data_IF_002011936488
#
_entry.id   IF_002011936488
#
_cell.length_a   1.000
_cell.length_b   1.000
_cell.length_c   1.000
_cell.angle_alpha   90.00
_cell.angle_beta   90.00
_cell.angle_gamma   90.00
#
_symmetry.space_group_name_H-M   'P 1'
#
loop_
_entity.id
_entity.type
_entity.pdbx_description
1 polymer ?
#
# COMPACT_ATOMS: atom_id res chain seq x y z
N UNK A 1 -22.35 6.65 -2.84
CA UNK A 1 -21.58 6.62 -4.07
C UNK A 1 -21.07 5.41 -4.41
N UNK A 2 -20.93 5.06 -5.37
CA UNK A 2 -20.58 3.40 -5.57
C UNK A 2 -19.40 3.26 -5.46
N UNK A 3 -18.62 2.72 -4.74
CA UNK A 3 -17.57 1.98 -4.06
C UNK A 3 -16.92 1.11 -5.41
N UNK A 4 -16.73 1.17 -6.44
CA UNK A 4 -16.70 0.90 -7.48
C UNK A 4 -15.39 0.21 -7.89
N UNK A 5 -14.78 -0.83 -7.20
CA UNK A 5 -13.38 -1.64 -7.24
C UNK A 5 -12.63 -1.06 -8.38
N UNK A 6 -11.84 -0.45 -8.15
CA UNK A 6 -10.95 -0.12 -9.27
C UNK A 6 -9.84 -0.87 -9.59
N UNK A 7 -9.72 -1.93 -10.98
CA UNK A 7 -8.15 -2.59 -10.80
C UNK A 7 -7.21 -1.65 -12.00
N UNK A 8 -6.07 -1.94 -10.91
CA UNK A 8 -4.78 -1.33 -12.14
C UNK A 8 -4.08 -2.47 -12.71
N UNK A 9 -3.27 -2.30 -13.60
CA UNK A 9 -2.53 -3.34 -14.29
C UNK A 9 -0.86 -2.81 -14.28
N UNK A 10 -0.46 -4.16 -14.28
CA UNK A 10 0.80 -4.14 -14.87
C UNK A 10 1.19 -4.97 -16.43
N UNK A 11 2.25 -5.14 -16.71
CA UNK A 11 2.47 -6.30 -17.96
C UNK A 11 1.67 -7.78 -17.91
N UNK A 12 1.34 -8.16 -16.65
CA UNK A 12 1.34 -9.20 -16.58
C UNK A 12 -0.15 -9.51 -15.78
N UNK A 13 -0.71 -8.44 -14.96
CA UNK A 13 -1.04 -8.93 -13.79
C UNK A 13 -2.28 -8.07 -14.15
N UNK A 14 -3.72 -7.77 -13.98
CA UNK A 14 -4.63 -7.19 -13.46
C UNK A 14 -5.39 -7.09 -12.14
N UNK A 15 -4.71 -6.18 -11.28
CA UNK A 15 -5.21 -6.61 -9.45
C UNK A 15 -5.96 -5.11 -8.88
N UNK A 16 -6.49 -5.29 -7.79
CA UNK A 16 -6.65 -4.44 -6.70
C UNK A 16 -6.43 -5.25 -5.41
N UNK A 17 -5.22 -4.63 -4.64
CA UNK A 17 -4.79 -5.65 -3.77
C UNK A 17 -4.66 -4.35 -2.11
N UNK A 18 -5.29 -4.33 -1.78
CA UNK A 18 -5.35 -3.38 -0.69
C UNK A 18 -5.14 -3.73 0.69
N UNK A 19 -4.09 -3.53 1.49
CA UNK A 19 -3.91 -3.92 2.52
C UNK A 19 -3.93 -3.02 3.74
N UNK A 20 -4.70 -3.50 5.22
CA UNK A 20 -4.53 -2.88 6.21
C UNK A 20 -3.40 -3.20 6.75
N UNK A 21 -2.24 -1.98 6.90
CA UNK A 21 -1.48 -2.80 7.59
C UNK A 21 -0.95 -1.29 9.05
N UNK A 22 -0.58 -2.69 10.13
CA UNK A 22 -0.48 -1.61 11.62
C UNK A 22 1.10 -2.17 12.11
N UNK A 23 1.73 -1.35 12.50
CA UNK A 23 2.99 -1.28 13.43
C UNK A 23 2.71 -0.77 14.39
N UNK A 24 3.62 -0.94 16.03
CA UNK A 24 3.75 -0.28 17.29
C UNK A 24 5.58 0.04 17.39
N UNK A 25 5.92 1.20 18.08
CA UNK A 25 7.06 1.46 18.49
C UNK A 25 7.38 0.50 19.60
N UNK A 26 8.95 0.23 19.73
CA UNK A 26 9.19 -0.51 20.42
C UNK A 26 8.53 -0.71 21.97
N UNK A 27 7.94 -1.41 22.49
CA UNK A 27 7.21 -1.27 23.83
C UNK A 27 5.81 -0.78 23.95
N UNK A 28 5.73 -0.35 22.74
CA UNK A 28 4.18 0.31 22.37
C UNK A 28 4.16 1.52 22.94
N UNK A 29 5.31 2.34 23.11
CA UNK A 29 5.57 3.50 23.58
C UNK A 29 4.90 4.25 23.05
N UNK A 30 4.13 5.58 23.74
CA UNK A 30 3.44 6.36 23.05
C UNK A 30 4.00 7.78 22.58
N UNK A 31 4.93 7.71 21.25
CA UNK A 31 6.03 8.56 21.15
C UNK A 31 5.50 8.88 19.50
N UNK A 32 4.54 8.33 18.98
CA UNK A 32 4.11 9.21 17.44
C UNK A 32 2.29 10.16 17.77
N UNK A 33 3.63 10.87 18.15
CA UNK A 33 2.48 12.76 18.64
C UNK A 33 3.34 13.99 18.11
N UNK A 34 2.62 14.89 18.01
CA UNK A 34 3.37 15.93 17.35
C UNK A 34 4.27 16.07 16.06
N UNK A 35 5.91 16.50 16.26
CA UNK A 35 6.51 16.27 15.42
C UNK A 35 7.33 15.26 15.04
N UNK A 36 6.84 14.34 15.96
CA UNK A 36 7.22 12.22 15.44
C UNK A 36 6.75 12.53 14.58
N UNK A 37 4.92 12.53 14.91
CA UNK A 37 3.50 11.64 14.04
C UNK A 37 3.76 12.60 12.60
N UNK A 38 4.05 13.92 12.23
CA UNK A 38 4.48 14.67 11.07
C UNK A 38 5.18 14.39 10.49
N UNK A 39 6.56 14.13 11.05
CA UNK A 39 7.98 13.46 10.01
C UNK A 39 7.49 11.96 9.95
N UNK A 40 7.06 11.37 10.49
CA UNK A 40 6.44 10.32 10.31
C UNK A 40 5.87 9.63 8.94
N UNK A 41 4.84 10.45 9.37
CA UNK A 41 4.18 10.28 8.25
C UNK A 41 4.29 11.21 6.29
N UNK A 42 5.23 11.93 7.02
CA UNK A 42 5.86 12.07 5.49
C UNK A 42 6.97 11.46 4.61
N UNK A 43 8.00 11.17 5.60
CA UNK A 43 8.87 9.48 5.18
C UNK A 43 7.62 8.73 5.19
N UNK A 44 6.84 7.98 5.01
CA UNK A 44 6.16 7.51 4.82
C UNK A 44 5.34 7.46 3.23
N UNK A 45 4.94 8.24 3.17
CA UNK A 45 4.42 9.38 1.84
C UNK A 45 5.84 9.05 0.88
N UNK A 46 6.64 9.66 1.62
CA UNK A 46 7.98 10.00 0.40
C UNK A 46 9.12 8.26 -0.04
N UNK A 47 8.75 7.34 1.10
CA UNK A 47 8.81 5.62 0.55
C UNK A 47 7.39 5.14 -0.30
N UNK A 48 6.31 5.59 0.06
CA UNK A 48 5.23 5.08 -1.15
C UNK A 48 5.30 5.20 -2.31
N UNK A 49 5.95 6.74 -2.27
CA UNK A 49 6.10 7.54 -4.49
C UNK A 49 7.53 7.30 -4.52
N UNK A 50 8.47 6.87 -4.01
CA UNK A 50 9.43 5.97 -4.52
C UNK A 50 9.11 4.61 -4.87
N UNK A 51 8.40 3.71 -4.17
CA UNK A 51 8.29 2.29 -4.39
C UNK A 51 6.65 2.27 -5.26
N UNK A 52 6.55 3.17 -5.66
CA UNK A 52 5.34 3.92 -6.53
C UNK A 52 3.87 2.74 -6.17
N UNK A 53 3.64 3.15 -4.93
CA UNK A 53 2.62 2.11 -3.73
C UNK A 53 1.33 3.64 -3.78
N UNK A 54 0.38 3.24 -3.94
CA UNK A 54 -1.12 4.00 -3.00
C UNK A 54 -0.98 4.34 -1.78
N UNK A 55 -1.21 4.97 -1.07
CA UNK A 55 -1.67 5.15 0.36
C UNK A 55 -2.52 5.70 0.02
N UNK A 56 -3.85 5.07 0.27
CA UNK A 56 -5.34 5.17 0.30
C UNK A 56 -5.50 6.12 1.71
N UNK A 57 -4.95 5.54 2.22
CA UNK A 57 -5.45 6.10 4.39
C UNK A 57 -4.12 5.67 4.92
N UNK A 58 -3.58 6.98 5.73
CA UNK A 58 -2.47 6.66 6.88
C UNK A 58 -2.96 7.52 8.07
N UNK A 59 -3.49 7.34 9.25
CA UNK A 59 -3.66 7.60 10.40
C UNK A 59 -2.85 7.25 11.67
N UNK A 60 -2.65 7.54 12.37
CA UNK A 60 -1.49 7.33 13.59
C UNK A 60 -2.24 8.07 14.87
N UNK A 61 -2.21 7.03 16.18
CA UNK A 61 -2.46 7.12 17.63
C UNK A 61 -0.89 6.71 17.77
N UNK A 62 -1.22 7.32 19.20
CA UNK A 62 -0.01 7.52 20.08
C UNK A 62 0.96 6.82 20.14
N UNK A 63 0.42 5.21 20.07
CA UNK A 63 1.13 4.34 20.18
C UNK A 63 1.14 2.82 18.90
N UNK A 64 0.91 3.53 17.54
CA UNK A 64 0.47 3.04 16.10
C UNK A 64 0.19 3.71 15.17
N UNK A 65 0.71 3.08 13.81
CA UNK A 65 0.27 3.90 12.84
C UNK A 65 -0.13 2.52 11.96
N UNK A 66 -1.66 3.05 11.46
CA UNK A 66 -2.71 2.44 10.04
C UNK A 66 -2.61 2.88 9.49
N UNK A 67 -2.06 1.89 7.94
CA UNK A 67 -1.84 2.27 6.80
C UNK A 67 -2.70 1.47 6.06
N UNK A 68 -3.77 2.08 5.30
CA UNK A 68 -4.49 1.34 4.25
C UNK A 68 -3.86 1.79 2.98
N UNK A 69 -2.98 0.67 1.79
CA UNK A 69 -1.94 0.92 1.06
C UNK A 69 -2.72 0.22 -0.31
N UNK A 70 -2.87 0.23 -1.20
CA UNK A 70 -2.90 -0.25 -2.89
C UNK A 70 -1.64 -0.76 -3.40
N UNK A 71 -0.94 -1.69 -3.22
CA UNK A 71 0.23 -2.74 -3.36
C UNK A 71 0.39 -3.91 -4.81
N UNK A 72 1.31 -3.41 -5.60
CA UNK A 72 1.70 -3.98 -6.35
C UNK A 72 1.53 -5.72 -5.81
N UNK A 73 0.85 -7.23 -6.29
CA UNK A 73 1.23 -7.84 -5.82
C UNK A 73 2.46 -8.82 -6.09
N UNK A 74 3.19 -8.49 -7.27
CA UNK A 74 4.21 -8.73 -7.90
C UNK A 74 5.51 -7.93 -7.29
N UNK A 75 5.03 -7.07 -6.39
CA UNK A 75 6.17 -6.00 -5.47
C UNK A 75 6.30 -6.86 -4.35
N UNK A 76 5.32 -7.07 -3.89
CA UNK A 76 4.81 -7.86 -2.15
C UNK A 76 4.74 -6.62 -0.97
N UNK A 77 4.19 -7.02 -0.40
CA UNK A 77 3.47 -6.22 0.57
C UNK A 77 5.30 -5.66 1.86
N UNK A 78 5.41 -6.94 2.44
CA UNK A 78 6.56 -6.91 2.92
C UNK A 78 7.79 -6.06 2.37
N UNK A 79 8.22 -5.47 0.84
CA UNK A 79 9.08 -4.85 0.73
C UNK A 79 8.78 -3.22 1.38
N UNK A 80 7.34 -3.17 0.97
CA UNK A 80 7.21 -1.75 1.76
C UNK A 80 7.48 -1.84 2.91
N UNK A 81 6.97 -2.55 4.09
CA UNK A 81 6.86 -2.69 4.96
C UNK A 81 8.34 -2.53 6.06
N UNK A 82 9.36 -3.18 5.16
CA UNK A 82 10.68 -3.65 5.38
C UNK A 82 11.23 -1.88 5.34
N UNK A 83 11.03 -1.29 4.43
CA UNK A 83 11.68 -0.28 3.57
C UNK A 83 11.07 0.90 4.20
N UNK A 84 9.78 1.11 4.83
CA UNK A 84 8.55 2.29 5.32
C UNK A 84 9.32 2.27 7.07
N UNK A 85 9.39 0.83 7.78
CA UNK A 85 10.30 0.82 9.37
C UNK A 85 11.30 1.17 9.76
N UNK A 86 12.37 0.46 8.17
CA UNK A 86 13.44 0.80 8.30
C UNK A 86 14.15 2.58 8.26
N UNK A 87 13.58 3.19 7.12
CA UNK A 87 13.92 4.18 7.24
C UNK A 87 13.41 5.43 8.32
N UNK A 88 12.90 5.31 8.23
CA UNK A 88 11.18 6.33 9.43
C UNK A 88 12.38 5.86 11.34
N UNK A 89 12.37 4.50 11.04
CA UNK A 89 13.59 4.33 12.11
C UNK A 89 14.70 4.98 11.91
N UNK A 90 15.38 5.11 11.07
CA UNK A 90 16.91 5.93 11.23
C UNK A 90 16.62 7.10 11.32
N UNK A 91 15.65 7.82 10.32
CA UNK A 91 15.61 9.17 10.23
C UNK A 91 15.06 10.13 11.26
N UNK A 92 13.65 9.27 11.56
CA UNK A 92 13.62 10.03 13.39
C UNK A 92 14.58 9.91 14.76
N UNK A 93 14.93 8.72 14.62
CA UNK A 93 16.13 8.44 15.76
C UNK A 93 17.05 9.43 15.65
N UNK A 94 17.41 9.95 14.62
CA UNK A 94 18.59 11.07 14.02
C UNK A 94 18.01 12.16 14.13
N UNK A 95 16.44 12.63 14.32
CA UNK A 95 15.99 14.17 14.32
C UNK A 95 15.65 14.45 15.66
N UNK A 96 15.10 13.18 16.16
CA UNK A 96 14.35 12.91 17.21
C UNK A 96 15.46 12.12 18.65
N UNK A 97 16.42 12.81 19.32
CA UNK A 97 16.72 11.93 20.31
C UNK A 97 16.92 11.12 21.56
N UNK A 98 15.57 11.40 21.76
CA UNK A 98 14.56 10.77 22.92
C UNK A 98 14.14 9.82 22.19
N UNK A 99 13.75 9.33 20.71
CA UNK A 99 13.84 7.83 20.60
C UNK A 99 15.17 7.04 20.51
N UNK A 100 16.19 7.79 20.47
CA UNK A 100 17.36 7.10 20.21
C UNK A 100 17.77 6.23 21.60
N UNK A 101 17.90 7.65 22.68
CA UNK A 101 18.01 7.01 24.24
C UNK A 101 17.86 6.74 24.68
N UNK A 102 16.03 6.60 24.41
CA UNK A 102 15.22 5.88 25.77
C UNK A 102 14.62 4.46 24.64
N UNK A 103 15.37 3.62 23.33
CA UNK A 103 14.64 2.97 22.89
C UNK A 103 15.87 2.31 21.93
N UNK A 104 16.08 0.83 22.07
CA UNK A 104 16.79 0.22 21.43
C UNK A 104 16.64 0.11 20.07
N UNK A 105 15.29 -0.01 19.46
CA UNK A 105 15.16 0.17 18.47
C UNK A 105 13.65 1.42 17.97
N UNK A 106 13.18 2.16 17.25
CA UNK A 106 11.94 2.86 16.81
C UNK A 106 10.99 1.31 17.19
N UNK A 107 11.20 0.71 16.07
CA UNK A 107 10.12 -0.24 15.83
C UNK A 107 10.35 -1.77 16.40
N UNK A 108 9.03 -3.00 16.32
CA UNK A 108 9.32 -4.02 16.74
C UNK A 108 9.54 -4.87 15.55
N UNK A 109 9.94 -5.75 15.78
CA UNK A 109 10.13 -6.77 14.46
C UNK A 109 8.61 -7.33 14.10
N UNK A 110 7.86 -7.28 14.73
CA UNK A 110 6.45 -7.68 14.08
C UNK A 110 5.43 -6.63 13.72
N UNK A 111 4.41 -6.74 12.62
CA UNK A 111 3.39 -5.80 12.25
C UNK A 111 2.34 -6.61 12.10
N UNK A 112 1.40 -6.14 11.88
CA UNK A 112 -0.39 -7.09 11.54
C UNK A 112 -0.28 -6.30 10.17
N UNK A 113 -0.91 -7.33 9.12
CA UNK A 113 -0.91 -7.20 7.78
C UNK A 113 -2.90 -7.89 7.55
N UNK A 114 -3.66 -7.16 7.17
CA UNK A 114 -4.84 -7.93 6.29
C UNK A 114 -5.21 -7.48 5.09
N UNK A 115 -5.74 -8.02 4.53
CA UNK A 115 -6.33 -7.27 2.92
C UNK A 115 -7.90 -6.99 3.09
N UNK A 116 -7.91 -6.49 2.73
CA UNK A 116 -8.82 -5.53 2.04
C UNK A 116 -10.02 -5.48 1.42
N UNK A 117 -11.06 -5.52 0.86
CA UNK A 117 -11.95 -5.05 -0.52
C UNK A 117 -11.99 -6.86 -0.76
N UNK A 118 -13.37 -7.14 -0.99
CA UNK A 118 -13.97 -8.13 -1.80
C UNK A 118 -14.02 -8.05 -3.72
N UNK A 119 -13.80 -8.62 -4.41
CA UNK A 119 -14.14 -8.33 -5.77
C UNK A 119 -15.65 -8.46 -5.91
N UNK A 120 -16.52 -7.22 -5.94
CA UNK A 120 -18.05 -7.50 -6.12
C UNK A 120 -18.07 -7.88 -7.88
N UNK A 121 -19.28 -9.47 -8.20
CA UNK A 121 -19.01 -10.42 -8.44
C UNK A 121 -19.76 -9.66 -9.71
N UNK A 122 -19.69 -8.39 -10.62
CA UNK A 122 -19.62 -8.02 -11.70
C UNK A 122 -18.50 -7.28 -12.23
N UNK A 123 -17.48 -7.18 -11.52
CA UNK A 123 -16.14 -6.74 -11.99
C UNK A 123 -15.13 -8.40 -11.90
N UNK A 124 -15.47 -9.39 -11.33
CA UNK A 124 -15.35 -10.69 -11.93
C UNK A 124 -15.19 -11.08 -12.91
N UNK A 125 -16.68 -11.18 -13.04
CA UNK A 125 -17.54 -11.36 -14.64
C UNK A 125 -16.90 -10.55 -15.77
N UNK A 126 -16.92 -9.16 -15.88
CA UNK A 126 -16.55 -8.28 -16.84
C UNK A 126 -14.78 -8.91 -16.66
N UNK A 127 -13.92 -9.12 -16.00
CA UNK A 127 -12.77 -9.51 -16.46
C UNK A 127 -12.34 -11.06 -16.69
N UNK A 128 -13.65 -11.73 -16.86
CA UNK A 128 -13.89 -13.53 -17.30
C UNK A 128 -14.33 -13.02 -18.50
N UNK A 129 -15.33 -12.02 -18.97
CA UNK A 129 -15.83 -12.03 -20.31
C UNK A 129 -15.04 -11.18 -21.16
N UNK A 130 -13.82 -10.78 -20.36
CA UNK A 130 -13.35 -9.92 -21.80
C UNK A 130 -11.72 -10.57 -22.32
N UNK A 131 -11.42 -11.49 -21.47
CA UNK A 131 -10.43 -12.73 -21.26
C UNK A 131 -10.51 -12.90 -23.15
N UNK A 132 -9.45 -13.01 -23.92
CA UNK A 132 -9.06 -13.85 -24.63
C UNK A 132 -9.73 -15.30 -25.51
N UNK A 133 -10.89 -15.90 -26.26
CA UNK A 133 -11.06 -17.03 -25.91
C UNK A 133 -10.59 -17.49 -27.72
N UNK A 134 -9.57 -16.86 -28.06
CA UNK A 134 -9.26 -17.08 -29.79
C UNK A 134 -7.83 -16.14 -29.98
N UNK A 135 -6.93 -16.53 -30.86
CA UNK A 135 -6.37 -15.73 -31.45
C UNK A 135 -6.49 -14.60 -32.29
N UNK A 136 -7.80 -14.80 -33.11
CA UNK A 136 -8.46 -13.48 -33.86
C UNK A 136 -8.11 -12.14 -33.76
N UNK A 137 -7.72 -11.19 -34.18
CA UNK A 137 -7.82 -9.76 -34.21
C UNK A 137 -8.84 -9.09 -33.62
N UNK A 138 -10.27 -9.60 -33.41
CA UNK A 138 -11.02 -8.89 -33.00
C UNK A 138 -11.17 -9.26 -31.33
N UNK A 139 -10.66 -10.36 -31.27
CA UNK A 139 -10.41 -10.71 -29.43
C UNK A 139 -8.75 -9.90 -28.84
N UNK A 140 -8.00 -9.69 -29.85
CA UNK A 140 -7.13 -9.04 -29.24
C UNK A 140 -7.33 -7.14 -28.76
N UNK A 141 -8.25 -7.24 -30.32
CA UNK A 141 -8.67 -5.79 -29.94
C UNK A 141 -9.37 -5.20 -28.40
N UNK A 142 -10.35 -6.42 -28.13
CA UNK A 142 -11.53 -6.21 -27.19
C UNK A 142 -10.39 -6.40 -26.19
N UNK A 143 -9.41 -7.44 -25.85
CA UNK A 143 -9.06 -7.39 -24.58
C UNK A 143 -8.05 -6.08 -24.00
N UNK A 144 -7.18 -5.88 -25.46
CA UNK A 144 -6.29 -4.40 -25.49
C UNK A 144 -7.25 -3.48 -24.87
N UNK A 145 -8.73 -2.85 -25.27
CA UNK A 145 -9.27 -2.04 -25.34
C UNK A 145 -9.56 -1.92 -23.75
N UNK A 146 -9.95 -3.25 -22.60
CA UNK A 146 -10.57 -3.74 -21.79
C UNK A 146 -9.13 -3.24 -20.45
N UNK A 147 -7.75 -3.46 -20.85
CA UNK A 147 -6.72 -3.77 -20.06
C UNK A 147 -6.41 -2.00 -20.36
N UNK A 148 -6.41 -1.34 -21.22
CA UNK A 148 -6.13 0.30 -21.80
C UNK A 148 -7.10 0.91 -20.85
N UNK A 149 -8.45 0.85 -20.63
CA UNK A 149 -9.44 1.40 -20.00
C UNK A 149 -9.29 1.11 -18.41
N UNK A 150 -8.56 0.49 -17.76
CA UNK A 150 -8.09 -0.05 -16.36
C UNK A 150 -6.54 1.19 -16.07
N UNK A 151 -6.33 1.49 -16.82
CA UNK A 151 -4.75 1.89 -16.97
C UNK A 151 -5.55 3.64 -16.75
N UNK A 152 -6.12 4.00 -17.46
CA UNK A 152 -6.74 5.40 -17.71
C UNK A 152 -7.49 5.30 -16.31
N UNK A 153 -8.03 4.82 -15.60
CA UNK A 153 -8.64 5.49 -14.08
C UNK A 153 -7.77 5.56 -12.83
N UNK A 154 -6.56 4.46 -13.32
CA UNK A 154 -5.72 4.66 -12.14
C UNK A 154 -4.50 5.74 -12.11
N UNK A 155 -4.78 6.47 -13.41
CA UNK A 155 -3.70 7.68 -13.46
C UNK A 155 -4.67 8.88 -12.99
#
# INVERSE_FOLDING_TARGET
MSNAVLYKSNHNVVYSCKYHIVWCPKYRRKVLVGAVEMRLKEIIQEVAKELRLEIIEMQTDKDHIHILADIDPSFGVMKFIKTAKGRSSRILRQEFNHLKTKLPTLWTNSCFISTVGGAPLNVVKQYIENQQNSNRPKQKEKWKSYVDNLQTKAL
#
